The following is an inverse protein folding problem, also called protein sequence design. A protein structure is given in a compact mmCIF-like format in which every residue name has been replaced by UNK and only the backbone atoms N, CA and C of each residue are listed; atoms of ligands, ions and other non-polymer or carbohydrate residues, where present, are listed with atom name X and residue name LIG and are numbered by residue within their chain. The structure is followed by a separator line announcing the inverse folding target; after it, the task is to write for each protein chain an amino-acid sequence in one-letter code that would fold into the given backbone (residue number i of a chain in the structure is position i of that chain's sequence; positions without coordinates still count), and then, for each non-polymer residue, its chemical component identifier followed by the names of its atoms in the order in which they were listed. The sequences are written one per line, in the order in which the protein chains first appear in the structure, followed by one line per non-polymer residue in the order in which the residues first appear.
data_IF_559943154323
#
_entry.id   IF_559943154323
#
_cell.length_a   1.000
_cell.length_b   1.000
_cell.length_c   1.000
_cell.angle_alpha   90.00
_cell.angle_beta   90.00
_cell.angle_gamma   90.00
#
_symmetry.space_group_name_H-M   'P 1'
#
loop_
_entity.id
_entity.type
_entity.pdbx_description
1 polymer ?
#
# COMPACT_ATOMS: atom_id res chain seq x y z
N UNK A 1 -15.35 34.67 4.14
CA UNK A 1 -16.42 33.99 5.40
C UNK A 1 -16.46 32.99 4.35
N UNK A 2 -15.87 31.88 4.35
CA UNK A 2 -15.82 30.23 3.39
C UNK A 2 -16.95 29.26 4.44
N UNK A 3 -18.28 29.21 4.04
CA UNK A 3 -18.90 28.59 4.59
C UNK A 3 -18.31 26.87 4.77
N UNK A 4 -19.03 26.42 6.15
CA UNK A 4 -18.34 25.17 6.33
C UNK A 4 -19.03 23.92 5.64
N UNK A 5 -18.38 23.49 4.41
CA UNK A 5 -18.72 22.01 4.21
C UNK A 5 -19.44 21.34 4.85
N UNK A 6 -20.94 21.07 4.62
CA UNK A 6 -21.91 20.28 5.49
C UNK A 6 -21.35 18.99 5.41
N UNK A 7 -20.99 18.22 6.34
CA UNK A 7 -20.42 16.76 6.39
C UNK A 7 -21.70 15.81 6.13
N UNK A 8 -21.42 15.15 4.91
CA UNK A 8 -21.69 13.68 4.39
C UNK A 8 -21.21 13.85 2.83
N UNK A 9 -20.53 14.37 2.45
CA UNK A 9 -19.42 14.51 0.87
C UNK A 9 -18.75 12.91 1.05
N UNK A 10 -19.34 12.41 -0.36
CA UNK A 10 -18.90 10.77 -0.43
C UNK A 10 -17.38 10.40 0.00
N UNK A 11 -16.89 9.20 0.46
CA UNK A 11 -15.69 9.22 0.82
C UNK A 11 -15.25 8.88 -0.58
N UNK A 12 -13.99 9.70 -1.34
CA UNK A 12 -13.75 9.76 -2.79
C UNK A 12 -12.62 8.44 -2.48
N UNK A 13 -12.08 7.80 -3.00
CA UNK A 13 -11.05 6.77 -3.13
C UNK A 13 -10.42 7.06 -4.43
N UNK A 14 -9.37 7.41 -4.68
CA UNK A 14 -8.49 7.12 -5.79
C UNK A 14 -7.24 6.12 -5.82
N UNK A 15 -7.17 6.01 -6.79
CA UNK A 15 -5.82 5.05 -6.77
C UNK A 15 -4.92 5.09 -8.08
N UNK A 16 -4.01 6.16 -8.06
CA UNK A 16 -2.72 6.37 -8.90
C UNK A 16 -2.02 5.25 -9.18
N UNK A 17 -1.89 4.50 -10.12
CA UNK A 17 -1.22 3.94 -11.06
C UNK A 17 -0.11 3.90 -11.80
N UNK A 18 1.19 3.47 -11.30
CA UNK A 18 1.83 3.47 -12.65
C UNK A 18 2.41 2.39 -12.85
N UNK A 19 2.35 1.76 -14.49
CA UNK A 19 2.37 1.10 -14.89
C UNK A 19 4.01 0.54 -15.36
N UNK A 20 4.59 -0.51 -15.86
CA UNK A 20 5.59 -0.89 -16.87
C UNK A 20 5.72 -0.88 -17.88
N UNK A 21 6.19 -0.96 -19.17
CA UNK A 21 5.54 -1.14 -20.36
C UNK A 21 5.19 -2.34 -20.37
N UNK A 22 3.98 -3.12 -21.35
CA UNK A 22 3.81 -4.33 -21.37
C UNK A 22 4.98 -5.16 -21.94
N UNK A 23 5.76 -4.59 -22.55
CA UNK A 23 6.81 -5.41 -23.78
C UNK A 23 7.83 -5.93 -22.41
N UNK A 24 7.96 -5.70 -21.30
CA UNK A 24 9.13 -6.16 -20.12
C UNK A 24 8.73 -6.86 -19.24
N UNK A 25 7.31 -7.53 -19.32
CA UNK A 25 6.98 -8.72 -18.39
C UNK A 25 5.35 -9.41 -18.78
N UNK A 26 4.18 -8.69 -19.36
CA UNK A 26 3.09 -9.03 -19.78
C UNK A 26 2.23 -7.98 -18.63
N UNK A 27 1.43 -7.74 -19.05
CA UNK A 27 0.47 -6.99 -18.53
C UNK A 27 0.58 -6.65 -16.85
N UNK A 28 0.10 -5.31 -16.54
CA UNK A 28 -0.40 -5.26 -14.93
C UNK A 28 0.99 -5.07 -13.79
N UNK A 29 2.04 -4.58 -14.85
CA UNK A 29 3.39 -4.72 -13.97
C UNK A 29 3.68 -3.85 -13.61
N UNK A 30 3.96 -3.46 -12.16
CA UNK A 30 4.07 -2.08 -11.32
C UNK A 30 5.28 -1.29 -11.80
N UNK A 31 5.23 -0.09 -11.68
CA UNK A 31 6.77 0.63 -11.51
C UNK A 31 6.76 1.67 -10.14
N UNK A 32 7.77 1.03 -9.54
CA UNK A 32 8.11 1.76 -8.12
C UNK A 32 9.34 2.80 -8.22
N UNK A 33 8.87 3.26 -9.59
CA UNK A 33 9.74 4.25 -9.49
C UNK A 33 8.78 5.75 -8.64
N UNK A 34 9.29 6.53 -7.56
CA UNK A 34 9.06 7.37 -6.56
C UNK A 34 8.57 8.44 -7.76
N UNK A 35 9.63 9.05 -8.51
CA UNK A 35 9.25 10.22 -8.95
C UNK A 35 8.06 10.57 -10.43
N UNK A 36 7.82 9.40 -10.55
CA UNK A 36 6.31 8.84 -11.25
C UNK A 36 5.04 8.65 -10.35
N UNK A 37 5.11 8.45 -9.01
CA UNK A 37 4.61 7.65 -8.19
C UNK A 37 4.22 9.56 -7.44
N UNK A 38 4.54 10.15 -6.79
CA UNK A 38 4.23 11.22 -5.78
C UNK A 38 3.49 12.32 -6.98
N UNK A 39 3.86 12.66 -8.24
CA UNK A 39 2.67 13.98 -8.96
C UNK A 39 1.63 12.95 -9.42
N UNK A 40 1.15 11.58 -9.09
CA UNK A 40 0.06 11.15 -9.36
C UNK A 40 -0.76 10.92 -8.11
N UNK A 41 0.15 10.63 -7.06
CA UNK A 41 -0.83 10.61 -5.55
C UNK A 41 -1.02 12.17 -5.18
N UNK A 42 0.02 12.92 -5.68
CA UNK A 42 -0.36 14.49 -5.22
C UNK A 42 -1.46 15.09 -5.83
N UNK A 43 -1.49 14.83 -7.61
CA UNK A 43 -3.06 14.93 -7.95
C UNK A 43 -4.16 14.62 -7.48
N UNK A 44 -3.80 12.71 -7.30
CA UNK A 44 -5.23 12.37 -6.94
C UNK A 44 -5.74 13.02 -5.70
N UNK A 45 -5.37 14.07 -4.70
CA UNK A 45 -5.11 14.67 -3.35
C UNK A 45 -5.89 15.58 -3.91
N UNK A 46 -5.48 16.57 -5.00
CA UNK A 46 -5.80 17.73 -4.81
C UNK A 46 -7.19 17.64 -6.10
N UNK A 47 -6.93 16.41 -6.60
CA UNK A 47 -9.01 16.31 -7.32
C UNK A 47 -9.65 15.63 -6.29
N UNK A 48 -9.25 15.48 -4.57
CA UNK A 48 -10.36 15.75 -3.84
C UNK A 48 -10.33 14.02 -3.23
N UNK A 49 -9.43 13.14 -3.51
CA UNK A 49 -8.81 11.64 -2.77
C UNK A 49 -9.16 12.43 -1.55
N UNK A 50 -9.68 11.06 -0.76
CA UNK A 50 -9.58 11.31 0.94
C UNK A 50 -8.78 10.24 1.63
N UNK A 51 -9.36 9.34 1.22
CA UNK A 51 -7.81 7.83 1.05
C UNK A 51 -7.21 7.58 -0.39
N UNK A 52 -5.89 7.40 -0.14
CA UNK A 52 -5.01 6.84 -1.50
C UNK A 52 -4.57 5.61 -1.12
N UNK A 53 -4.62 4.80 -2.28
CA UNK A 53 -4.33 3.55 -2.89
C UNK A 53 -3.39 3.34 -3.76
N UNK A 54 -2.06 3.19 -3.39
CA UNK A 54 -1.21 3.10 -4.29
C UNK A 54 -0.23 2.25 -4.28
N UNK A 55 0.50 2.47 -5.55
CA UNK A 55 1.81 0.82 -5.63
C UNK A 55 2.78 1.17 -4.70
N UNK A 56 3.59 0.32 -4.78
CA UNK A 56 5.07 0.13 -3.74
C UNK A 56 5.77 0.78 -3.92
N UNK A 57 6.89 1.45 -3.57
CA UNK A 57 7.86 1.75 -4.64
C UNK A 57 9.30 0.37 -4.48
N UNK A 58 10.07 0.83 -5.85
CA UNK A 58 11.10 0.06 -5.49
C UNK A 58 12.08 -0.73 -4.61
N UNK A 59 12.47 0.70 -3.44
CA UNK A 59 12.48 0.64 -2.38
C UNK A 59 11.39 1.17 -1.20
N UNK A 60 11.31 0.15 -0.12
CA UNK A 60 9.96 0.49 0.56
C UNK A 60 10.61 1.93 1.84
N UNK A 61 11.72 1.32 2.04
CA UNK A 61 11.93 2.64 2.89
C UNK A 61 11.97 3.92 2.70
N UNK A 62 11.85 4.68 1.60
CA UNK A 62 11.34 5.66 1.41
C UNK A 62 10.06 6.12 0.56
N UNK A 63 9.51 5.39 1.20
CA UNK A 63 7.35 5.07 1.10
C UNK A 63 6.96 6.08 1.90
N UNK A 64 7.93 6.70 3.10
CA UNK A 64 7.31 7.96 3.64
C UNK A 64 7.44 9.47 2.55
N UNK A 65 7.96 9.44 1.76
CA UNK A 65 7.90 10.42 1.02
C UNK A 65 6.05 10.69 0.28
N UNK A 66 5.68 9.28 -0.40
CA UNK A 66 4.60 9.21 -0.91
C UNK A 66 3.31 9.63 0.05
N UNK A 67 3.69 8.58 1.66
CA UNK A 67 2.83 9.17 2.76
C UNK A 67 2.76 11.02 2.88
N UNK A 68 3.56 11.66 3.10
CA UNK A 68 3.87 13.07 2.77
C UNK A 68 3.29 13.78 1.81
N UNK A 69 3.33 13.58 0.95
CA UNK A 69 2.91 13.64 -0.80
C UNK A 69 1.46 13.90 -0.55
N UNK A 70 0.76 12.34 0.14
CA UNK A 70 -0.74 12.16 0.17
C UNK A 70 -1.42 12.63 0.97
N UNK A 71 -0.95 13.21 2.23
CA UNK A 71 -1.62 14.10 3.63
C UNK A 71 -3.29 13.75 3.76
N UNK A 72 -3.08 12.31 3.24
CA UNK A 72 -4.60 11.59 3.48
C UNK A 72 -3.84 10.07 3.62
N UNK A 73 -4.92 9.34 4.45
CA UNK A 73 -4.59 7.88 4.43
C UNK A 73 -4.00 7.59 3.24
N UNK A 74 -3.15 6.50 3.34
CA UNK A 74 -2.11 5.75 1.82
C UNK A 74 -2.50 4.14 2.65
N UNK A 75 -2.85 3.41 1.45
CA UNK A 75 -2.72 2.34 1.67
C UNK A 75 -1.83 1.66 0.58
N UNK A 76 -0.81 0.94 1.10
CA UNK A 76 -0.80 0.34 -0.02
C UNK A 76 -0.49 -1.10 -0.69
N UNK A 77 -1.04 -1.13 -2.03
CA UNK A 77 -0.74 -2.43 -3.03
C UNK A 77 0.09 -3.32 -2.99
N UNK A 78 0.03 -4.53 -2.80
CA UNK A 78 0.77 -5.71 -2.60
C UNK A 78 1.70 -6.58 -3.94
N UNK A 79 1.61 -5.57 -5.12
CA UNK A 79 1.93 -5.59 -6.32
C UNK A 79 2.03 -7.13 -6.54
N UNK A 80 3.09 -7.95 -7.48
CA UNK A 80 3.15 -9.10 -7.35
C UNK A 80 3.16 -10.44 -6.60
N UNK A 81 3.14 -11.62 -6.61
CA UNK A 81 3.46 -12.60 -5.56
C UNK A 81 4.95 -12.13 -5.15
N UNK A 82 4.94 -12.45 -3.86
CA UNK A 82 6.41 -12.19 -3.35
C UNK A 82 6.36 -13.30 -2.38
N UNK A 83 7.66 -14.17 -1.40
CA UNK A 83 8.15 -14.82 -0.46
C UNK A 83 7.33 -13.96 0.92
N UNK A 84 6.85 -15.30 2.03
CA UNK A 84 6.39 -14.84 3.10
C UNK A 84 6.93 -14.00 3.77
N UNK A 85 8.73 -13.85 3.50
CA UNK A 85 9.67 -13.16 4.37
C UNK A 85 9.84 -11.60 3.38
N UNK A 86 9.26 -11.94 2.44
CA UNK A 86 9.61 -10.50 1.37
C UNK A 86 7.97 -9.58 1.89
N UNK A 87 6.89 -10.17 1.82
CA UNK A 87 5.54 -9.89 1.93
C UNK A 87 5.54 -8.90 3.48
N UNK A 88 6.05 -10.18 4.28
CA UNK A 88 5.92 -9.48 5.99
C UNK A 88 7.21 -8.53 6.24
N UNK A 89 8.55 -8.69 5.77
CA UNK A 89 9.27 -7.37 5.75
C UNK A 89 8.90 -6.07 5.05
N UNK A 90 8.36 -6.04 3.82
CA UNK A 90 8.23 -5.22 3.43
C UNK A 90 6.54 -3.70 4.27
N UNK A 91 5.70 -5.55 4.73
CA UNK A 91 4.35 -4.49 5.30
C UNK A 91 5.18 -4.42 6.23
N UNK A 92 5.73 -4.70 7.52
CA UNK A 92 6.55 -3.87 9.05
C UNK A 92 7.35 -2.49 7.91
N UNK A 93 7.93 -2.44 6.98
CA UNK A 93 8.68 -1.14 7.02
C UNK A 93 7.73 -0.16 6.05
N UNK A 94 6.86 -0.80 5.92
CA UNK A 94 5.62 0.48 4.85
C UNK A 94 5.00 0.88 6.19
N UNK A 95 4.35 0.18 7.18
CA UNK A 95 3.66 0.68 8.52
C UNK A 95 4.69 1.70 8.96
N UNK A 96 6.12 1.13 9.43
CA UNK A 96 6.64 2.04 9.92
C UNK A 96 7.35 3.47 9.65
N UNK A 97 6.86 3.91 8.20
CA UNK A 97 6.97 4.42 7.28
C UNK A 97 5.58 5.58 7.19
N UNK A 98 4.96 5.38 7.86
CA UNK A 98 3.67 5.67 7.95
C UNK A 98 2.60 5.42 6.93
N UNK A 99 2.82 4.25 6.18
CA UNK A 99 1.20 3.65 5.64
C UNK A 99 0.45 3.14 6.67
N UNK A 100 -1.16 3.39 6.37
CA UNK A 100 -2.30 3.54 6.78
C UNK A 100 -2.72 2.30 6.98
N UNK A 101 -1.86 1.44 6.03
CA UNK A 101 -2.59 0.21 5.37
C UNK A 101 -1.82 -0.60 4.35
N UNK A 102 -2.11 -1.53 3.93
CA UNK A 102 -2.34 -2.47 2.73
C UNK A 102 -3.30 -3.03 1.90
N UNK A 103 -3.27 -3.23 0.61
CA UNK A 103 -4.12 -3.73 -0.46
C UNK A 103 -3.91 -5.26 -0.84
N UNK A 104 -3.58 -6.12 -0.13
CA UNK A 104 -2.69 -7.41 -0.60
C UNK A 104 -3.77 -8.62 -1.21
N UNK A 105 -3.58 -8.55 -2.42
CA UNK A 105 -4.92 -9.31 -3.31
C UNK A 105 -4.30 -10.93 -3.29
N UNK A 106 -3.32 -11.45 -4.12
CA UNK A 106 -2.14 -12.36 -5.15
C UNK A 106 -1.66 -12.89 -3.45
N UNK A 107 -0.63 -12.27 -2.87
CA UNK A 107 -0.28 -12.95 -1.59
C UNK A 107 -0.96 -13.61 -0.22
N UNK A 108 -2.29 -13.02 -0.13
CA UNK A 108 -2.86 -14.15 0.28
C UNK A 108 -3.77 -14.78 -0.14
N UNK A 109 -4.86 -14.54 -1.20
CA UNK A 109 -5.59 -15.71 -1.55
C UNK A 109 -5.09 -16.83 -2.56
N UNK A 110 -3.87 -16.98 -3.20
CA UNK A 110 -3.23 -17.70 -3.73
C UNK A 110 -1.78 -18.30 -2.32
N UNK A 111 -2.05 -18.24 -1.33
CA UNK A 111 -1.01 -19.04 -0.32
C UNK A 111 -1.41 -19.51 0.11
N UNK A 112 -0.63 -20.95 0.49
CA UNK A 112 -0.46 -22.17 0.93
C UNK A 112 -1.52 -22.16 2.10
N UNK A 113 -1.33 -21.34 3.09
CA UNK A 113 -2.19 -20.96 4.38
C UNK A 113 -2.79 -19.30 4.28
N UNK A 114 -4.03 -19.62 3.64
CA UNK A 114 -4.19 -18.07 3.35
C UNK A 114 -4.80 -17.01 4.68
N UNK A 115 -5.34 -18.12 5.74
CA UNK A 115 -5.74 -17.57 7.21
C UNK A 115 -4.45 -17.33 7.94
N UNK A 116 -3.85 -18.14 7.71
CA UNK A 116 -2.35 -18.01 8.70
C UNK A 116 -1.60 -16.59 8.27
N UNK A 117 -1.68 -16.27 6.79
CA UNK A 117 -1.15 -14.93 6.06
C UNK A 117 -1.64 -13.74 6.23
N UNK A 118 -3.25 -13.87 6.73
CA UNK A 118 -4.40 -12.75 6.94
C UNK A 118 -3.82 -12.32 8.05
N UNK A 119 -3.97 -13.35 9.43
CA UNK A 119 -3.40 -13.43 10.54
C UNK A 119 -1.78 -12.36 10.52
N UNK A 120 -1.16 -13.51 9.86
CA UNK A 120 0.26 -12.46 9.96
C UNK A 120 0.13 -11.27 9.49
N UNK A 121 -0.55 -11.03 8.59
CA UNK A 121 -0.57 -9.52 8.06
C UNK A 121 -1.07 -8.46 8.94
N UNK A 122 -2.10 -8.74 9.71
CA UNK A 122 -2.97 -7.56 10.59
C UNK A 122 -2.43 -7.74 11.80
N UNK A 123 -1.46 -8.91 12.43
CA UNK A 123 -0.37 -8.10 13.64
C UNK A 123 0.19 -7.46 13.57
N UNK A 124 0.86 -7.33 11.95
CA UNK A 124 1.96 -6.07 11.86
C UNK A 124 1.37 -4.94 12.00
N UNK A 125 -0.06 -4.74 11.12
CA UNK A 125 -0.71 -3.63 10.57
C UNK A 125 -1.57 -3.00 11.98
N UNK A 126 -1.99 -3.61 12.77
CA UNK A 126 -3.00 -3.44 14.11
C UNK A 126 -2.62 -3.59 15.49
N UNK A 127 -1.47 -4.88 15.31
CA UNK A 127 -0.50 -4.91 17.11
C UNK A 127 0.60 -4.63 16.96
N UNK A 128 1.19 -3.71 15.64
CA UNK A 128 2.90 -3.77 15.86
C UNK A 128 3.43 -4.47 15.86
N UNK A 129 3.34 -5.75 15.66
CA UNK A 129 4.13 -7.16 15.63
C UNK A 129 5.46 -7.37 14.67
N UNK A 130 6.30 -7.49 14.55
CA UNK A 130 7.49 -7.76 13.69
C UNK A 130 7.57 -8.79 12.80
N UNK A 131 7.87 -8.24 11.37
CA UNK A 131 8.11 -10.03 10.44
C UNK A 131 8.38 -10.89 11.33
N UNK A 132 9.12 -10.95 11.76
CA UNK A 132 9.57 -12.33 12.59
C UNK A 132 8.57 -12.93 13.39
N UNK A 133 8.07 -12.43 14.11
CA UNK A 133 6.81 -12.65 15.07
C UNK A 133 5.80 -12.89 14.20
N UNK A 134 4.82 -12.09 13.08
CA UNK A 134 4.33 -12.52 11.95
C UNK A 134 4.70 -13.71 11.70
N UNK A 135 5.38 -14.36 11.35
CA UNK A 135 5.97 -15.52 10.36
C UNK A 135 5.76 -16.33 11.24
N UNK A 136 5.60 -16.63 12.83
CA UNK A 136 5.02 -17.15 13.06
C UNK A 136 3.84 -17.66 13.48
N UNK A 137 3.35 -17.43 13.06
CA UNK A 137 1.27 -17.35 12.97
C UNK A 137 1.13 -18.13 11.57
N UNK A 138 2.37 -18.38 10.42
CA UNK A 138 2.29 -19.11 9.46
C UNK A 138 2.21 -20.67 9.56
N UNK A 139 2.39 -21.10 10.95
CA UNK A 139 2.63 -22.50 10.98
C UNK A 139 0.93 -23.50 10.69
#
# INVERSE_FOLDING_TARGET
MTTPRTAKSKRERDEPLVFKANAAGGGYMVDGDIDKILPLVRQSVELGADIIKADPTDDPSIYGEVVRAARVPVLVRGGGKASDDEILSRTETLIKVGASGIVYGRNVVQHANPTGMTRALMAIVHDGASAADAKRLLV
#
